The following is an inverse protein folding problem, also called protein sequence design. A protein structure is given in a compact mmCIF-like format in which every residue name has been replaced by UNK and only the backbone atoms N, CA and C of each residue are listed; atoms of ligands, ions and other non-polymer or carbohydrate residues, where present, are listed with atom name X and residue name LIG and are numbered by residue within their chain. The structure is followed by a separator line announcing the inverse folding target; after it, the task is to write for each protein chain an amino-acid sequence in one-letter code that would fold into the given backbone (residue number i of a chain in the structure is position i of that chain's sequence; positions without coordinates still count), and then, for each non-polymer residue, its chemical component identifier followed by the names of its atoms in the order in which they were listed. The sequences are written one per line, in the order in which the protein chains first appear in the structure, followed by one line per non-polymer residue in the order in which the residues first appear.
data_IF_838307051917
#
_entry.id   IF_838307051917
#
_cell.length_a   1.000
_cell.length_b   1.000
_cell.length_c   1.000
_cell.angle_alpha   90.00
_cell.angle_beta   90.00
_cell.angle_gamma   90.00
#
_symmetry.space_group_name_H-M   'P 1'
#
loop_
_entity.id
_entity.type
_entity.pdbx_description
1 polymer ?
#
# COMPACT_ATOMS: atom_id res chain seq x y z
N UNK A 1 -18.60 12.11 66.24
CA UNK A 1 -17.57 12.14 65.67
C UNK A 1 -18.23 10.91 64.72
N UNK A 2 -19.33 10.10 64.92
CA UNK A 2 -20.09 8.96 64.15
C UNK A 2 -21.00 9.30 62.88
N UNK A 3 -21.34 10.79 63.22
CA UNK A 3 -22.16 11.34 61.87
C UNK A 3 -21.66 11.42 60.58
N UNK A 4 -20.37 12.11 61.05
CA UNK A 4 -19.80 12.81 60.31
C UNK A 4 -18.94 11.13 59.29
N UNK A 5 -18.99 10.24 59.60
CA UNK A 5 -18.81 8.99 59.19
C UNK A 5 -19.40 8.80 58.30
N UNK A 6 -20.54 8.60 58.84
CA UNK A 6 -21.60 7.99 58.00
C UNK A 6 -22.52 8.56 57.53
N UNK A 7 -22.11 10.09 56.98
CA UNK A 7 -22.01 11.01 56.31
C UNK A 7 -21.62 10.90 54.59
N UNK A 8 -19.70 11.08 55.13
CA UNK A 8 -18.86 10.30 54.01
C UNK A 8 -19.26 9.33 53.68
N UNK A 9 -19.66 8.09 54.03
CA UNK A 9 -19.89 6.56 53.71
C UNK A 9 -20.83 6.92 52.51
N UNK A 10 -22.02 7.77 52.91
CA UNK A 10 -23.33 7.64 51.81
C UNK A 10 -23.52 8.77 50.91
N UNK A 11 -22.54 9.70 51.21
CA UNK A 11 -22.02 10.79 49.94
C UNK A 11 -21.06 9.51 49.08
N UNK A 12 -19.94 8.66 49.60
CA UNK A 12 -19.22 7.51 48.77
C UNK A 12 -20.21 6.56 48.10
N UNK A 13 -21.01 6.25 48.87
CA UNK A 13 -22.10 5.24 47.83
C UNK A 13 -22.96 5.81 46.87
N UNK A 14 -23.25 7.15 47.37
CA UNK A 14 -24.34 8.16 46.51
C UNK A 14 -23.39 8.01 45.01
N UNK A 15 -21.90 8.39 45.12
CA UNK A 15 -20.82 8.71 44.34
C UNK A 15 -20.99 7.39 43.08
N UNK A 16 -20.59 6.00 43.90
CA UNK A 16 -20.13 5.19 43.57
C UNK A 16 -21.15 4.49 42.26
N UNK A 17 -22.28 4.88 42.92
CA UNK A 17 -23.73 4.46 41.97
C UNK A 17 -24.14 5.53 40.92
N UNK A 18 -23.39 6.61 41.61
CA UNK A 18 -23.51 7.64 39.67
C UNK A 18 -22.60 7.04 39.00
N UNK A 19 -21.53 6.68 39.32
CA UNK A 19 -20.48 6.26 38.38
C UNK A 19 -21.04 4.81 37.78
N UNK A 20 -21.21 3.95 38.46
CA UNK A 20 -21.70 2.87 37.79
C UNK A 20 -22.74 3.08 36.79
N UNK A 21 -23.86 4.01 37.26
CA UNK A 21 -25.36 4.42 36.30
C UNK A 21 -24.20 4.88 34.94
N UNK A 22 -23.22 5.40 34.70
CA UNK A 22 -22.46 6.32 33.91
C UNK A 22 -22.06 5.13 33.05
N UNK A 23 -21.13 4.24 33.81
CA UNK A 23 -20.42 3.03 32.95
C UNK A 23 -22.14 2.05 32.60
N UNK A 24 -22.69 2.03 32.92
CA UNK A 24 -23.96 1.00 32.29
C UNK A 24 -24.72 2.00 31.18
N UNK A 25 -24.49 3.17 31.29
CA UNK A 25 -25.83 4.42 30.21
C UNK A 25 -24.46 4.17 28.92
N UNK A 26 -23.61 3.67 29.02
CA UNK A 26 -22.50 3.91 28.27
C UNK A 26 -22.55 2.20 27.38
N UNK A 27 -22.34 1.36 28.32
CA UNK A 27 -22.35 0.26 27.71
C UNK A 27 -23.93 -0.22 26.82
N UNK A 28 -24.49 0.13 27.37
CA UNK A 28 -26.01 0.33 26.57
C UNK A 28 -26.12 1.10 25.73
N UNK A 29 -25.85 2.49 25.26
CA UNK A 29 -25.40 2.83 24.11
C UNK A 29 -24.63 2.47 23.31
N UNK A 30 -23.75 1.86 23.63
CA UNK A 30 -22.76 1.16 22.73
C UNK A 30 -22.93 -0.39 22.28
N UNK A 31 -24.27 -0.81 22.62
CA UNK A 31 -24.94 -2.32 22.96
C UNK A 31 -25.78 -2.20 21.80
N UNK A 32 -26.49 -0.65 21.97
CA UNK A 32 -27.88 -0.29 21.31
C UNK A 32 -29.24 -0.82 22.30
N UNK A 33 -29.00 -1.01 23.60
CA UNK A 33 -29.96 -1.77 24.94
C UNK A 33 -30.89 -0.19 25.46
N UNK A 34 -32.19 0.08 25.51
CA UNK A 34 -32.19 0.45 26.05
C UNK A 34 -32.40 0.34 27.35
N UNK A 35 -31.57 1.42 28.45
CA UNK A 35 -31.63 1.45 29.76
C UNK A 35 -32.36 2.47 30.21
N UNK A 36 -33.02 2.29 31.25
CA UNK A 36 -34.30 2.98 32.23
C UNK A 36 -33.14 3.80 33.50
N UNK A 37 -33.16 4.62 33.47
CA UNK A 37 -32.39 5.45 34.13
C UNK A 37 -32.86 5.86 35.61
N UNK A 38 -31.76 5.48 36.45
CA UNK A 38 -31.82 5.62 37.92
C UNK A 38 -32.86 7.03 38.63
N UNK A 39 -33.76 7.09 39.00
CA UNK A 39 -34.46 8.31 38.98
C UNK A 39 -33.81 9.40 40.16
N UNK A 40 -33.72 10.57 39.36
CA UNK A 40 -32.61 11.52 40.35
C UNK A 40 -32.89 11.31 41.95
N UNK A 41 -34.54 11.30 42.36
CA UNK A 41 -34.94 11.70 43.64
C UNK A 41 -34.51 10.47 44.39
N UNK A 42 -33.97 9.11 44.09
CA UNK A 42 -33.62 8.23 45.04
C UNK A 42 -32.35 8.67 45.09
N UNK A 43 -31.31 8.83 43.94
CA UNK A 43 -29.70 9.25 44.23
C UNK A 43 -29.51 10.29 44.71
N UNK A 44 -30.78 11.39 44.78
CA UNK A 44 -30.45 12.37 45.62
C UNK A 44 -30.63 12.47 47.03
N UNK A 45 -31.72 10.91 47.30
CA UNK A 45 -32.29 10.59 49.00
C UNK A 45 -30.92 9.72 49.59
N UNK A 46 -30.40 9.26 48.49
CA UNK A 46 -29.16 8.01 49.05
C UNK A 46 -27.96 9.37 49.41
N UNK A 47 -27.65 10.63 48.86
CA UNK A 47 -26.17 11.38 49.05
C UNK A 47 -26.71 12.28 50.07
N UNK A 48 -27.72 12.52 50.69
CA UNK A 48 -28.15 13.91 51.22
C UNK A 48 -28.67 13.34 52.89
N UNK A 49 -27.63 13.64 53.41
CA UNK A 49 -28.00 13.49 55.25
C UNK A 49 -28.93 14.06 56.06
N UNK A 50 -30.21 13.45 56.44
CA UNK A 50 -31.13 14.23 56.77
C UNK A 50 -30.93 15.28 57.80
N UNK A 51 -29.63 14.67 58.76
CA UNK A 51 -29.43 16.36 59.84
C UNK A 51 -28.62 16.84 59.41
N UNK A 52 -28.42 16.71 58.17
CA UNK A 52 -27.44 18.36 57.86
C UNK A 52 -27.87 19.63 57.47
N UNK A 53 -28.87 19.58 57.05
CA UNK A 53 -29.53 20.86 56.82
C UNK A 53 -29.73 21.69 58.41
N UNK A 54 -29.01 21.88 59.11
CA UNK A 54 -28.94 23.15 60.62
C UNK A 54 -29.01 24.32 59.97
N UNK A 55 -28.83 25.07 58.59
CA UNK A 55 -29.43 26.43 58.20
C UNK A 55 -30.67 27.10 58.42
N UNK A 56 -31.68 26.38 58.82
CA UNK A 56 -32.72 27.11 59.07
C UNK A 56 -33.05 26.16 60.33
N UNK A 57 -32.87 25.49 60.98
CA UNK A 57 -33.39 24.69 62.44
C UNK A 57 -32.49 25.35 63.45
N UNK A 58 -31.56 26.21 63.18
CA UNK A 58 -30.89 26.91 64.35
C UNK A 58 -32.02 27.42 65.07
N UNK A 59 -33.30 28.26 65.02
CA UNK A 59 -33.68 29.00 65.39
C UNK A 59 -34.93 28.54 65.84
N UNK A 60 -35.21 26.78 65.41
CA UNK A 60 -36.26 26.43 66.25
C UNK A 60 -36.28 25.38 67.55
N UNK A 61 -37.38 25.54 68.33
CA UNK A 61 -37.17 24.46 69.98
C UNK A 61 -36.67 23.40 69.68
N UNK A 62 -35.92 22.30 70.23
CA UNK A 62 -35.14 21.17 69.91
C UNK A 62 -36.19 20.33 70.02
N UNK A 63 -37.23 20.37 70.09
CA UNK A 63 -37.83 18.88 69.90
C UNK A 63 -38.46 18.94 68.59
N UNK A 64 -39.22 20.40 68.42
CA UNK A 64 -39.50 20.20 66.41
C UNK A 64 -38.51 20.07 65.79
N UNK A 65 -36.96 20.17 65.93
CA UNK A 65 -35.87 20.25 64.89
C UNK A 65 -35.89 18.41 64.80
N UNK A 66 -36.07 17.69 65.92
CA UNK A 66 -36.31 16.19 66.06
C UNK A 66 -37.50 15.65 65.43
N UNK A 67 -38.67 16.24 65.18
CA UNK A 67 -39.94 15.45 64.80
C UNK A 67 -39.47 16.11 62.92
N UNK A 68 -38.73 17.38 62.37
CA UNK A 68 -38.74 17.63 61.09
C UNK A 68 -37.64 16.11 60.83
N UNK A 69 -36.20 16.15 61.57
CA UNK A 69 -35.77 15.17 60.98
C UNK A 69 -36.18 13.87 60.76
N UNK A 70 -37.07 13.42 61.53
CA UNK A 70 -37.77 11.78 61.87
C UNK A 70 -38.72 12.09 60.32
N UNK A 71 -39.38 13.06 60.14
CA UNK A 71 -40.26 13.57 58.74
C UNK A 71 -39.41 13.56 57.73
N UNK A 72 -38.20 13.73 57.73
CA UNK A 72 -36.94 13.63 56.62
C UNK A 72 -36.62 11.85 55.93
N UNK A 73 -36.28 11.42 57.34
CA UNK A 73 -36.04 10.46 57.58
C UNK A 73 -37.16 9.19 57.32
N UNK A 74 -38.23 9.12 57.45
CA UNK A 74 -39.48 9.08 56.94
C UNK A 74 -39.99 9.38 55.20
N UNK A 75 -39.65 10.23 54.79
CA UNK A 75 -39.76 10.52 53.35
C UNK A 75 -38.72 10.14 52.26
N UNK A 76 -37.21 9.69 53.08
CA UNK A 76 -36.48 8.92 51.74
C UNK A 76 -36.60 7.52 52.11
N UNK A 77 -37.01 7.08 53.53
CA UNK A 77 -37.42 5.82 53.49
C UNK A 77 -39.05 5.11 52.56
N UNK A 78 -39.57 6.32 52.41
CA UNK A 78 -40.44 5.42 51.33
C UNK A 78 -40.06 6.00 50.68
N UNK A 79 -39.44 7.18 49.54
CA UNK A 79 -38.89 7.06 48.30
C UNK A 79 -37.84 5.91 47.97
N UNK A 80 -37.12 5.76 48.80
CA UNK A 80 -36.58 3.98 48.73
C UNK A 80 -37.00 2.68 48.43
N UNK A 81 -38.30 2.97 49.58
CA UNK A 81 -39.28 1.58 49.06
C UNK A 81 -40.03 1.48 48.08
N UNK A 82 -40.76 2.83 47.98
CA UNK A 82 -41.46 3.10 46.51
C UNK A 82 -40.74 2.53 45.36
N UNK A 83 -39.47 2.68 45.25
CA UNK A 83 -38.58 2.30 44.37
C UNK A 83 -38.61 0.69 44.11
N UNK A 84 -37.90 0.51 45.19
CA UNK A 84 -37.77 -0.82 45.58
C UNK A 84 -38.79 -1.80 45.15
N UNK A 85 -39.87 -1.46 45.27
CA UNK A 85 -41.45 -2.18 45.06
C UNK A 85 -41.41 -1.67 43.43
N UNK A 86 -41.04 -0.98 42.77
CA UNK A 86 -41.09 -0.69 41.22
C UNK A 86 -40.02 -1.69 40.81
N UNK A 87 -39.06 -2.28 41.23
CA UNK A 87 -37.90 -3.01 40.53
C UNK A 87 -38.91 -4.30 40.92
N UNK A 88 -39.71 -4.60 42.05
CA UNK A 88 -40.11 -5.61 42.53
C UNK A 88 -41.49 -5.59 41.66
N UNK A 89 -41.81 -5.12 41.06
CA UNK A 89 -43.07 -5.15 40.48
C UNK A 89 -43.46 -4.95 38.77
N UNK A 90 -41.89 -4.43 38.85
CA UNK A 90 -41.61 -4.62 36.91
C UNK A 90 -41.05 -6.04 36.68
N UNK A 91 -42.07 -7.15 36.86
CA UNK A 91 -41.84 -8.37 35.94
C UNK A 91 -40.66 -8.48 35.47
N UNK A 92 -39.59 -8.82 35.58
CA UNK A 92 -38.72 -9.20 34.88
C UNK A 92 -38.76 -9.36 33.59
N UNK A 93 -38.40 -8.46 32.45
CA UNK A 93 -38.25 -8.59 31.16
C UNK A 93 -37.90 -10.42 30.49
N UNK A 94 -38.35 -10.92 30.66
CA UNK A 94 -37.85 -13.06 30.58
C UNK A 94 -37.02 -12.50 28.70
N UNK A 95 -35.74 -11.82 29.11
CA UNK A 95 -35.09 -11.42 28.09
C UNK A 95 -34.06 -10.75 28.59
N UNK A 96 -33.66 -11.46 29.51
CA UNK A 96 -32.06 -10.75 29.90
C UNK A 96 -31.62 -12.36 29.98
N UNK A 97 -31.28 -12.72 28.87
CA UNK A 97 -30.53 -14.31 28.45
C UNK A 97 -29.31 -12.88 28.58
N UNK A 98 -28.23 -13.78 29.60
CA UNK A 98 -26.94 -13.11 30.26
C UNK A 98 -26.18 -12.62 28.80
N UNK A 99 -25.88 -11.34 28.74
CA UNK A 99 -25.22 -10.30 28.09
C UNK A 99 -23.91 -10.37 27.81
N UNK A 100 -23.82 -11.74 27.97
CA UNK A 100 -22.31 -12.08 27.92
C UNK A 100 -22.29 -13.42 27.26
N UNK A 101 -23.65 -14.14 27.35
CA UNK A 101 -23.54 -15.15 26.78
C UNK A 101 -23.43 -15.52 25.15
N UNK A 102 -23.91 -14.41 25.01
CA UNK A 102 -24.26 -14.52 23.26
C UNK A 102 -22.53 -14.33 22.37
N UNK A 103 -21.92 -13.10 22.99
CA UNK A 103 -20.47 -13.25 22.70
C UNK A 103 -19.60 -14.19 23.26
N UNK A 104 -19.65 -14.68 24.38
CA UNK A 104 -18.51 -15.72 24.87
C UNK A 104 -19.11 -16.70 24.15
N UNK A 105 -20.50 -17.54 23.64
CA UNK A 105 -20.44 -18.70 22.90
C UNK A 105 -20.03 -18.30 21.29
N UNK A 106 -20.04 -16.98 20.88
CA UNK A 106 -19.54 -16.54 19.43
C UNK A 106 -18.01 -16.48 19.40
N UNK A 107 -17.88 -16.06 20.66
CA UNK A 107 -15.67 -16.58 20.86
C UNK A 107 -15.61 -17.57 21.02
N UNK A 108 -16.17 -18.35 21.38
CA UNK A 108 -15.30 -20.25 21.89
C UNK A 108 -15.89 -20.58 20.54
N UNK A 109 -17.36 -20.56 19.34
CA UNK A 109 -17.39 -20.70 18.45
C UNK A 109 -16.53 -20.67 17.28
N UNK A 110 -15.83 -19.59 16.86
CA UNK A 110 -14.56 -19.17 16.85
C UNK A 110 -13.52 -19.22 16.90
N UNK A 111 -13.05 -19.73 18.01
CA UNK A 111 -11.37 -20.44 18.79
C UNK A 111 -11.47 -21.49 17.75
N UNK A 112 -12.91 -22.58 18.18
CA UNK A 112 -12.87 -23.79 17.76
C UNK A 112 -12.93 -24.11 16.40
N UNK A 113 -13.65 -23.02 15.22
CA UNK A 113 -12.97 -22.95 13.68
C UNK A 113 -11.55 -22.39 13.61
N UNK A 114 -11.25 -21.71 13.94
CA UNK A 114 -9.82 -21.32 14.27
C UNK A 114 -9.08 -22.58 14.20
N UNK A 115 -9.13 -23.26 15.32
CA UNK A 115 -8.54 -24.53 16.15
C UNK A 115 -8.71 -25.85 14.91
N UNK A 116 -9.84 -26.03 13.97
CA UNK A 116 -9.97 -26.73 12.96
C UNK A 116 -9.27 -25.96 11.90
N UNK A 117 -8.93 -24.97 11.61
CA UNK A 117 -8.58 -24.46 10.37
C UNK A 117 -6.91 -24.56 10.49
N UNK A 118 -6.68 -24.47 11.76
CA UNK A 118 -5.14 -24.89 12.29
C UNK A 118 -4.58 -26.41 12.03
N UNK A 119 -5.63 -26.99 12.62
CA UNK A 119 -5.13 -28.45 12.62
C UNK A 119 -5.01 -28.63 10.54
N UNK A 120 -6.00 -28.27 9.75
CA UNK A 120 -6.05 -28.81 8.76
C UNK A 120 -4.96 -27.85 7.42
N UNK A 121 -4.42 -26.95 8.36
CA UNK A 121 -3.07 -26.57 7.43
C UNK A 121 -2.00 -27.27 8.06
N UNK A 122 -1.97 -27.74 8.95
CA UNK A 122 -0.69 -27.91 9.54
C UNK A 122 -0.87 -30.04 8.71
N UNK A 123 -2.03 -30.11 8.66
CA UNK A 123 -2.03 -31.70 7.82
C UNK A 123 -1.78 -31.48 6.31
N UNK A 124 -1.97 -30.13 5.61
CA UNK A 124 -1.72 -29.74 4.46
C UNK A 124 -0.60 -29.35 3.94
N UNK A 125 0.18 -29.06 5.21
CA UNK A 125 1.73 -28.11 5.35
C UNK A 125 2.71 -30.26 5.10
N UNK A 126 2.02 -31.08 6.13
CA UNK A 126 2.88 -32.29 5.61
C UNK A 126 2.59 -32.76 4.49
N UNK A 127 1.50 -32.87 4.11
CA UNK A 127 1.31 -33.59 2.81
C UNK A 127 2.14 -33.05 1.78
N UNK A 128 2.16 -31.42 2.10
CA UNK A 128 3.63 -30.30 1.13
C UNK A 128 4.97 -31.14 1.39
N UNK A 129 5.03 -31.26 2.36
CA UNK A 129 6.55 -31.63 2.94
C UNK A 129 6.84 -33.14 2.34
N UNK A 130 5.63 -34.42 2.87
CA UNK A 130 6.14 -35.37 2.14
C UNK A 130 5.93 -35.47 0.31
N UNK A 131 5.00 -34.29 -0.10
CA UNK A 131 5.05 -34.86 -1.55
C UNK A 131 6.44 -33.92 -1.95
N UNK A 132 6.96 -33.04 -1.80
CA UNK A 132 8.31 -32.32 -1.38
C UNK A 132 9.53 -33.53 -1.62
N UNK A 133 9.64 -34.19 -0.65
CA UNK A 133 10.50 -34.89 -0.34
C UNK A 133 10.63 -36.14 -1.03
N UNK A 134 9.63 -36.58 -1.64
CA UNK A 134 9.20 -37.58 -2.79
C UNK A 134 9.59 -36.88 -4.48
N UNK A 135 9.29 -35.77 -4.56
CA UNK A 135 10.22 -34.91 -5.68
C UNK A 135 11.64 -34.60 -5.41
N UNK A 136 12.38 -34.33 -4.39
CA UNK A 136 13.31 -34.46 -4.20
C UNK A 136 13.90 -35.62 -4.15
N UNK A 137 13.68 -36.61 -4.11
CA UNK A 137 14.35 -37.85 -4.05
C UNK A 137 14.07 -38.51 -5.46
N UNK A 138 13.32 -38.43 -6.42
CA UNK A 138 12.79 -38.45 -7.43
C UNK A 138 13.72 -37.79 -8.37
N UNK A 139 13.44 -36.73 -8.41
CA UNK A 139 14.78 -35.73 -8.82
C UNK A 139 16.24 -36.26 -8.62
N UNK A 140 16.58 -36.60 -7.47
CA UNK A 140 17.66 -37.17 -7.30
C UNK A 140 17.78 -38.35 -7.97
N UNK A 141 17.07 -39.51 -7.80
CA UNK A 141 17.12 -40.41 -9.05
C UNK A 141 17.55 -40.19 -10.98
N UNK A 142 16.25 -38.99 -10.80
CA UNK A 142 16.82 -38.76 -12.24
C UNK A 142 17.94 -38.42 -12.84
N UNK A 143 18.11 -37.30 -11.98
CA UNK A 143 19.84 -36.53 -11.61
C UNK A 143 20.50 -37.60 -12.17
N UNK A 144 20.97 -39.19 -11.43
CA UNK A 144 21.55 -39.84 -10.92
C UNK A 144 21.25 -40.33 -12.32
N UNK A 145 20.38 -40.55 -13.04
CA UNK A 145 20.60 -41.63 -14.17
C UNK A 145 20.81 -40.76 -15.36
N UNK A 146 20.56 -39.53 -15.75
CA UNK A 146 20.98 -38.41 -16.50
C UNK A 146 22.26 -38.26 -16.73
N UNK A 147 22.92 -38.38 -15.34
CA UNK A 147 24.27 -37.94 -15.84
C UNK A 147 25.13 -39.54 -16.23
N UNK A 148 25.01 -40.45 -15.54
CA UNK A 148 25.42 -41.60 -15.87
C UNK A 148 25.01 -42.24 -17.02
N UNK A 149 23.56 -41.84 -18.10
CA UNK A 149 23.45 -41.92 -19.48
C UNK A 149 24.87 -41.04 -19.87
N UNK A 150 24.42 -39.19 -19.83
CA UNK A 150 25.17 -38.37 -19.99
C UNK A 150 26.99 -38.81 -20.32
N UNK A 151 26.91 -39.37 -19.01
CA UNK A 151 28.55 -39.21 -19.40
C UNK A 151 28.98 -41.13 -20.16
N UNK A 152 27.83 -42.45 -20.41
CA UNK A 152 28.09 -43.17 -21.16
C UNK A 152 28.02 -42.40 -22.46
N UNK A 153 27.36 -41.62 -22.97
CA UNK A 153 27.01 -40.91 -24.30
C UNK A 153 27.94 -40.43 -24.66
N UNK A 154 28.77 -39.26 -23.59
CA UNK A 154 29.95 -38.63 -24.02
C UNK A 154 31.44 -39.42 -24.13
N UNK A 155 31.34 -40.62 -23.41
CA UNK A 155 32.14 -41.30 -23.85
C UNK A 155 31.83 -42.47 -25.46
N UNK A 156 30.88 -42.34 -25.68
CA UNK A 156 31.00 -43.16 -27.00
C UNK A 156 30.39 -41.62 -28.12
N UNK A 157 30.50 -41.07 -28.23
CA UNK A 157 30.11 -39.87 -28.57
C UNK A 157 30.41 -38.38 -28.60
N UNK A 158 31.99 -38.41 -28.40
CA UNK A 158 32.89 -37.04 -27.86
C UNK A 158 32.08 -35.92 -28.39
N UNK A 159 32.05 -35.89 -30.02
CA UNK A 159 31.96 -35.10 -30.51
C UNK A 159 30.53 -34.28 -30.28
N UNK A 160 29.18 -35.28 -29.56
CA UNK A 160 27.88 -34.61 -29.66
C UNK A 160 28.48 -33.94 -27.92
N UNK A 161 29.16 -34.15 -27.14
CA UNK A 161 29.50 -33.62 -25.72
C UNK A 161 30.55 -32.53 -26.15
N UNK A 162 30.85 -32.14 -27.01
CA UNK A 162 31.14 -30.63 -27.71
C UNK A 162 30.51 -30.17 -28.33
N UNK A 163 29.36 -30.08 -29.10
CA UNK A 163 28.43 -29.35 -29.58
C UNK A 163 27.15 -29.18 -28.22
N UNK A 164 26.89 -29.81 -27.24
CA UNK A 164 26.00 -29.71 -25.84
C UNK A 164 27.17 -28.22 -25.08
N UNK A 165 28.48 -28.50 -24.84
CA UNK A 165 28.88 -27.76 -24.04
C UNK A 165 29.09 -26.27 -24.99
N UNK A 166 29.45 -26.04 -26.43
CA UNK A 166 29.12 -25.00 -27.14
C UNK A 166 27.86 -24.61 -26.71
N UNK A 167 26.55 -25.35 -27.12
CA UNK A 167 25.46 -24.75 -26.48
C UNK A 167 24.75 -23.82 -25.53
N UNK A 168 25.93 -24.64 -24.53
CA UNK A 168 25.42 -23.90 -23.24
C UNK A 168 26.14 -23.23 -22.69
N UNK A 169 27.50 -22.84 -23.20
CA UNK A 169 28.28 -21.48 -23.62
C UNK A 169 27.62 -20.50 -24.46
N UNK A 170 26.56 -20.56 -25.41
CA UNK A 170 26.35 -19.48 -26.09
C UNK A 170 25.11 -19.24 -25.62
N UNK A 171 24.26 -20.15 -24.46
CA UNK A 171 23.21 -19.75 -23.70
C UNK A 171 23.39 -19.03 -22.74
N UNK A 172 24.46 -19.41 -21.95
CA UNK A 172 25.10 -18.97 -21.26
C UNK A 172 25.26 -17.14 -21.52
N UNK A 173 26.13 -16.92 -22.52
CA UNK A 173 26.40 -15.55 -22.95
C UNK A 173 25.04 -14.78 -23.62
N UNK A 174 23.98 -15.79 -24.36
CA UNK A 174 22.84 -15.38 -24.38
C UNK A 174 22.27 -14.88 -22.74
N UNK A 175 22.34 -15.13 -22.10
CA UNK A 175 21.62 -14.84 -20.59
C UNK A 175 22.59 -14.02 -19.95
N UNK A 176 23.71 -13.67 -20.20
CA UNK A 176 24.67 -12.55 -19.53
C UNK A 176 24.14 -11.00 -20.53
N UNK A 177 23.76 -11.17 -21.78
CA UNK A 177 23.54 -10.43 -22.53
C UNK A 177 22.26 -9.88 -22.20
N UNK A 178 21.26 -10.60 -22.34
CA UNK A 178 20.00 -10.52 -21.38
C UNK A 178 19.95 -9.71 -20.33
N UNK A 179 20.67 -10.00 -19.19
CA UNK A 179 20.70 -9.57 -17.69
C UNK A 179 21.35 -8.28 -17.76
N UNK A 180 22.58 -8.16 -18.27
CA UNK A 180 23.36 -7.02 -18.78
C UNK A 180 22.27 -5.61 -19.38
N UNK A 181 21.85 -6.17 -20.61
CA UNK A 181 20.39 -5.34 -21.10
C UNK A 181 19.56 -4.78 -20.11
N UNK A 182 19.23 -5.92 -18.99
CA UNK A 182 18.06 -5.76 -18.06
C UNK A 182 18.53 -5.16 -16.95
N UNK A 183 19.38 -4.63 -16.35
CA UNK A 183 20.64 -3.78 -15.35
C UNK A 183 20.32 -2.46 -16.21
N UNK A 184 21.18 -2.40 -17.42
CA UNK A 184 21.11 -1.34 -18.32
C UNK A 184 19.73 -0.33 -18.44
N UNK A 185 18.43 -1.03 -18.56
CA UNK A 185 17.54 -0.58 -18.87
C UNK A 185 16.97 -0.40 -17.52
N UNK A 186 17.24 -1.17 -16.54
CA UNK A 186 16.89 -0.31 -14.87
C UNK A 186 17.36 0.27 -14.33
N UNK A 187 18.71 0.78 -14.82
CA UNK A 187 19.47 1.80 -14.22
C UNK A 187 18.97 3.23 -15.15
N UNK A 188 18.35 2.99 -16.74
CA UNK A 188 17.53 4.05 -17.67
C UNK A 188 16.48 4.09 -16.64
N UNK A 189 15.85 3.47 -16.29
CA UNK A 189 14.15 3.70 -15.49
C UNK A 189 14.37 4.13 -14.40
N UNK A 190 15.61 4.38 -13.79
CA UNK A 190 16.16 4.41 -12.22
C UNK A 190 16.21 5.77 -12.57
N UNK A 191 17.27 6.19 -13.65
CA UNK A 191 17.54 7.74 -13.69
C UNK A 191 16.23 8.57 -14.04
N UNK A 192 15.64 8.08 -14.93
CA UNK A 192 14.34 9.20 -15.60
C UNK A 192 13.06 8.94 -14.48
N UNK A 193 13.02 8.02 -13.67
CA UNK A 193 11.89 7.89 -12.54
C UNK A 193 12.05 9.38 -11.49
N UNK A 194 12.99 9.69 -11.32
CA UNK A 194 13.28 11.27 -10.63
C UNK A 194 12.11 12.67 -11.47
N UNK A 195 13.01 11.90 -12.52
CA UNK A 195 12.09 12.99 -13.54
C UNK A 195 10.68 12.74 -14.22
N UNK A 196 10.28 11.57 -13.97
CA UNK A 196 8.88 10.58 -14.37
C UNK A 196 7.94 11.13 -12.97
N UNK A 197 8.58 11.28 -11.98
CA UNK A 197 8.02 11.89 -10.45
C UNK A 197 7.73 13.19 -10.68
N UNK A 198 8.48 13.99 -10.84
CA UNK A 198 7.86 15.35 -10.84
C UNK A 198 7.14 15.86 -12.35
N UNK A 199 7.95 15.04 -13.03
CA UNK A 199 6.74 16.08 -14.44
C UNK A 199 6.07 14.67 -15.15
N UNK A 200 5.72 13.11 -14.42
CA UNK A 200 5.24 12.34 -15.74
C UNK A 200 3.90 12.32 -15.49
N UNK A 201 3.22 12.92 -15.19
CA UNK A 201 1.72 13.79 -14.92
C UNK A 201 1.20 14.41 -16.19
N UNK A 202 1.98 15.34 -16.80
CA UNK A 202 2.58 16.52 -17.48
C UNK A 202 2.66 15.37 -18.62
N UNK A 203 4.13 15.29 -18.71
CA UNK A 203 4.89 14.23 -19.88
C UNK A 203 3.81 12.79 -20.10
N UNK A 204 3.61 12.60 -18.88
CA UNK A 204 2.29 11.16 -19.51
C UNK A 204 1.05 11.59 -20.10
N UNK A 205 0.76 12.83 -20.12
CA UNK A 205 -0.42 12.92 -20.83
C UNK A 205 -0.13 13.51 -22.29
N UNK A 206 1.12 14.01 -22.67
CA UNK A 206 1.52 14.54 -23.60
C UNK A 206 2.00 13.21 -24.62
N UNK A 207 2.99 12.03 -23.88
CA UNK A 207 3.30 11.21 -24.38
C UNK A 207 2.11 10.10 -24.90
N UNK A 208 0.57 9.86 -24.04
CA UNK A 208 -0.41 9.21 -24.19
C UNK A 208 -1.21 9.70 -25.31
N UNK A 209 -1.42 11.19 -25.53
CA UNK A 209 -1.99 11.87 -26.49
C UNK A 209 -1.14 11.39 -27.85
N UNK A 210 0.33 12.14 -27.92
CA UNK A 210 0.64 12.18 -29.44
C UNK A 210 1.67 11.03 -29.47
N UNK A 211 2.20 9.93 -28.75
CA UNK A 211 2.83 8.62 -29.32
C UNK A 211 1.93 7.60 -29.16
N UNK A 212 1.00 7.05 -28.21
CA UNK A 212 0.61 6.14 -27.85
C UNK A 212 -0.51 6.54 -28.96
N UNK A 213 -1.12 7.06 -29.26
CA UNK A 213 -2.31 6.91 -30.07
C UNK A 213 -1.96 6.05 -31.35
N UNK A 214 -1.16 6.88 -32.21
CA UNK A 214 -0.10 5.93 -33.43
C UNK A 214 0.42 4.95 -33.31
N UNK A 215 1.28 4.46 -32.16
CA UNK A 215 1.72 2.98 -31.76
C UNK A 215 0.66 1.93 -31.22
N UNK A 216 -0.34 2.47 -30.55
CA UNK A 216 -1.21 1.26 -30.29
C UNK A 216 -2.31 0.71 -30.74
N UNK A 217 -2.22 1.48 -32.51
CA UNK A 217 -3.13 0.97 -33.08
C UNK A 217 -3.47 -0.36 -33.92
N UNK A 218 -2.88 -1.13 -33.33
CA UNK A 218 -2.80 -2.56 -33.84
C UNK A 218 -2.28 -3.84 -32.89
N UNK A 219 -1.63 -3.90 -31.80
CA UNK A 219 -0.80 -5.24 -31.32
C UNK A 219 -1.08 -5.59 -29.87
N UNK A 220 -1.62 -4.82 -29.30
CA UNK A 220 -1.94 -5.51 -27.44
C UNK A 220 -3.30 -5.53 -27.37
N UNK A 221 -4.39 -5.10 -27.78
CA UNK A 221 -5.62 -5.34 -27.36
C UNK A 221 -6.26 -6.05 -27.75
N UNK A 222 -5.83 -7.00 -29.05
CA UNK A 222 -6.30 -7.85 -29.59
C UNK A 222 -7.93 -7.39 -30.18
N UNK A 223 -8.84 -5.98 -30.10
CA UNK A 223 -9.90 -6.05 -30.50
C UNK A 223 -9.75 -5.41 -31.65
N UNK A 224 -10.80 -5.93 -32.50
CA UNK A 224 -10.77 -5.54 -33.98
C UNK A 224 -11.46 -4.17 -34.26
N UNK A 225 -11.71 -3.07 -32.78
CA UNK A 225 -12.61 -2.10 -33.20
C UNK A 225 -11.40 -0.96 -33.17
N UNK A 226 -11.07 0.02 -34.49
CA UNK A 226 -10.16 1.15 -34.24
C UNK A 226 -11.15 1.91 -33.42
N UNK A 227 -10.19 2.67 -32.98
CA UNK A 227 -10.57 3.90 -31.87
C UNK A 227 -10.60 4.74 -33.00
N UNK A 228 -12.14 5.42 -32.55
CA UNK A 228 -11.75 6.96 -33.49
C UNK A 228 -11.44 7.99 -32.73
N UNK A 229 -10.23 8.75 -33.55
CA UNK A 229 -9.66 9.78 -32.94
C UNK A 229 -10.48 10.79 -33.67
N UNK A 230 -10.99 11.54 -32.65
CA UNK A 230 -12.35 12.94 -32.88
C UNK A 230 -11.50 14.14 -32.98
N UNK A 231 -10.18 14.43 -32.77
CA UNK A 231 -9.76 15.37 -32.56
C UNK A 231 -8.25 15.48 -32.62
N UNK A 232 -7.15 16.17 -33.45
CA UNK A 232 -6.19 16.54 -32.79
C UNK A 232 -6.05 17.01 -31.11
N UNK A 233 -4.88 16.87 -30.67
CA UNK A 233 -4.85 16.75 -29.06
C UNK A 233 -5.08 18.41 -28.56
N UNK A 234 -6.10 18.93 -28.04
CA UNK A 234 -6.07 20.51 -27.69
C UNK A 234 -5.67 20.77 -26.66
N UNK A 235 -4.07 21.21 -26.55
CA UNK A 235 -3.26 22.00 -26.34
C UNK A 235 -2.95 23.12 -26.02
N UNK A 236 -2.82 24.32 -25.29
CA UNK A 236 -2.66 25.38 -25.61
C UNK A 236 -1.82 26.30 -26.40
N UNK A 237 -2.19 27.06 -27.25
CA UNK A 237 -0.86 27.76 -27.96
C UNK A 237 0.75 28.02 -27.14
N UNK A 238 0.58 28.33 -26.46
CA UNK A 238 1.66 28.17 -25.35
C UNK A 238 2.69 26.97 -25.42
N UNK A 239 1.94 25.78 -25.30
CA UNK A 239 2.15 24.96 -25.00
C UNK A 239 3.46 24.41 -26.46
N UNK A 240 2.18 24.58 -27.37
CA UNK A 240 3.17 24.49 -29.02
C UNK A 240 3.63 25.16 -29.09
N UNK A 241 4.18 26.15 -29.12
CA UNK A 241 5.03 26.65 -28.80
C UNK A 241 6.78 26.78 -28.07
N UNK A 242 6.25 25.93 -26.82
CA UNK A 242 7.03 25.22 -26.11
C UNK A 242 7.77 23.84 -26.82
N UNK A 243 6.71 22.99 -27.45
CA UNK A 243 7.02 21.93 -27.91
C UNK A 243 7.82 22.52 -29.41
N UNK A 244 7.88 23.24 -30.30
CA UNK A 244 8.14 23.41 -31.05
C UNK A 244 10.15 23.84 -30.67
N UNK A 245 10.38 25.18 -29.85
CA UNK A 245 11.46 25.48 -29.19
C UNK A 245 11.50 24.02 -28.62
N UNK A 246 11.42 23.46 -28.13
CA UNK A 246 11.84 22.39 -27.09
C UNK A 246 12.54 21.10 -28.45
N UNK A 247 11.69 20.96 -29.37
CA UNK A 247 12.26 20.10 -30.76
C UNK A 247 13.59 21.05 -31.77
N UNK A 248 13.37 22.46 -31.50
CA UNK A 248 14.47 23.32 -32.15
C UNK A 248 15.60 23.12 -31.60
N UNK A 249 15.67 22.54 -30.09
CA UNK A 249 16.78 22.79 -28.78
C UNK A 249 17.35 21.38 -29.35
N UNK A 250 16.59 20.98 -28.96
CA UNK A 250 17.00 18.80 -29.54
C UNK A 250 17.71 19.05 -30.88
N UNK A 251 16.99 18.78 -32.08
CA UNK A 251 17.94 19.25 -33.67
C UNK A 251 19.02 20.00 -33.27
N UNK A 252 19.09 21.20 -32.84
CA UNK A 252 20.49 21.86 -32.75
C UNK A 252 21.64 20.89 -31.51
N UNK A 253 21.32 20.26 -30.61
CA UNK A 253 22.58 19.45 -29.75
C UNK A 253 22.54 18.34 -30.59
N UNK A 254 21.90 17.73 -31.27
CA UNK A 254 21.75 16.66 -32.04
C UNK A 254 22.84 17.15 -33.35
N UNK A 255 22.92 18.15 -34.08
CA UNK A 255 23.69 18.55 -35.17
C UNK A 255 24.89 18.61 -34.16
N UNK A 256 25.10 19.60 -33.03
CA UNK A 256 25.93 19.88 -32.44
C UNK A 256 26.78 18.85 -31.96
N UNK A 257 26.42 17.74 -31.68
CA UNK A 257 26.94 16.47 -30.92
C UNK A 257 27.58 15.43 -32.35
N UNK A 258 26.97 15.55 -33.69
CA UNK A 258 27.02 15.09 -34.61
C UNK A 258 28.37 16.37 -35.21
N UNK A 259 28.83 17.44 -34.87
CA UNK A 259 29.49 17.79 -35.56
C UNK A 259 31.13 17.86 -34.56
N UNK A 260 30.32 17.81 -33.42
CA UNK A 260 31.88 17.53 -32.45
C UNK A 260 31.99 15.61 -32.66
N UNK A 261 31.66 14.91 -32.26
CA UNK A 261 31.81 13.50 -33.05
C UNK A 261 32.49 12.92 -34.34
N UNK A 262 32.41 13.87 -35.85
CA UNK A 262 32.78 14.06 -36.83
C UNK A 262 34.28 14.77 -36.25
N UNK A 263 34.38 15.71 -36.08
CA UNK A 263 35.48 16.51 -35.76
C UNK A 263 36.68 15.62 -34.57
N UNK A 264 36.12 14.70 -33.31
CA UNK A 264 36.56 13.98 -33.05
C UNK A 264 37.44 12.67 -33.50
N UNK A 265 36.30 12.04 -34.85
CA UNK A 265 36.63 11.24 -35.62
C UNK A 265 38.33 11.73 -36.51
N UNK A 266 38.24 12.81 -36.94
CA UNK A 266 38.65 13.38 -38.00
C UNK A 266 40.24 14.00 -37.35
N UNK A 267 40.22 13.76 -36.18
CA UNK A 267 41.36 14.23 -34.81
C UNK A 267 41.61 12.53 -34.26
N UNK A 268 41.28 11.70 -35.04
CA UNK A 268 42.02 10.54 -34.07
C UNK A 268 43.36 9.76 -34.18
N UNK A 269 43.86 10.52 -34.62
CA UNK A 269 45.78 10.46 -35.07
C UNK A 269 45.80 11.44 -33.93
N UNK A 270 45.01 12.08 -33.23
CA UNK A 270 45.20 13.30 -31.94
C UNK A 270 46.84 13.73 -32.46
N UNK A 271 46.70 14.39 -33.25
CA UNK A 271 47.70 15.50 -33.99
C UNK A 271 48.49 16.22 -32.48
N UNK A 272 47.85 16.37 -31.76
CA UNK A 272 48.28 17.09 -30.30
C UNK A 272 48.93 16.91 -29.50
N UNK A 273 49.33 15.54 -29.80
CA UNK A 273 50.65 14.70 -29.04
C UNK A 273 51.95 14.33 -29.76
N UNK A 274 53.23 15.20 -29.99
CA UNK A 274 54.45 15.28 -30.91
C UNK A 274 54.96 14.19 -29.95
N UNK A 275 54.91 13.74 -28.96
CA UNK A 275 55.92 12.60 -28.01
C UNK A 275 54.59 10.80 -28.72
N UNK A 276 55.16 9.98 -29.30
CA UNK A 276 54.92 8.94 -30.18
C UNK A 276 54.31 7.90 -29.15
N UNK A 277 55.52 7.59 -27.89
CA UNK A 277 54.93 6.90 -26.75
C UNK A 277 53.63 7.14 -26.11
N UNK A 278 53.53 8.95 -25.67
CA UNK A 278 52.52 9.21 -25.21
C UNK A 278 51.37 8.56 -25.94
N UNK A 279 51.34 8.93 -27.26
CA UNK A 279 49.79 9.27 -27.86
C UNK A 279 49.76 7.21 -27.84
N UNK A 280 50.12 6.65 -27.96
CA UNK A 280 49.78 5.13 -27.80
C UNK A 280 49.39 5.02 -26.70
N UNK A 281 49.55 5.52 -25.27
CA UNK A 281 48.90 5.34 -24.07
C UNK A 281 47.85 6.37 -24.12
N UNK A 282 47.20 7.15 -24.37
CA UNK A 282 46.03 7.66 -24.88
C UNK A 282 44.92 6.91 -25.99
N UNK A 283 45.90 6.68 -26.90
CA UNK A 283 44.78 6.25 -28.21
C UNK A 283 43.93 5.33 -27.84
N UNK A 284 43.63 4.40 -26.79
CA UNK A 284 42.84 3.14 -26.35
C UNK A 284 40.92 4.05 -25.77
N UNK A 285 41.83 4.73 -25.14
CA UNK A 285 40.93 5.85 -24.11
C UNK A 285 40.06 6.23 -24.97
N UNK A 286 40.93 7.38 -26.26
CA UNK A 286 40.22 8.29 -27.02
C UNK A 286 39.04 7.26 -28.02
N UNK A 287 39.39 5.85 -28.02
CA UNK A 287 38.60 5.26 -29.33
C UNK A 287 37.74 4.69 -27.97
N UNK A 288 37.69 4.34 -27.12
CA UNK A 288 36.30 4.01 -26.28
C UNK A 288 35.43 5.55 -26.19
N UNK A 289 36.22 6.24 -26.02
CA UNK A 289 35.46 7.92 -25.80
C UNK A 289 34.32 8.14 -26.91
N UNK A 290 35.18 8.34 -28.20
CA UNK A 290 34.56 8.09 -29.26
C UNK A 290 33.72 7.08 -29.69
N UNK A 291 33.29 5.52 -29.60
CA UNK A 291 32.99 4.80 -29.57
C UNK A 291 31.47 4.87 -28.40
N UNK A 292 31.84 5.75 -27.42
CA UNK A 292 30.61 6.17 -26.71
C UNK A 292 29.96 7.21 -27.48
N UNK A 293 30.72 8.46 -27.72
CA UNK A 293 30.25 9.66 -28.46
C UNK A 293 29.53 9.46 -29.62
N UNK A 294 29.81 8.24 -30.35
CA UNK A 294 28.90 7.72 -31.51
C UNK A 294 27.54 6.84 -31.16
N UNK A 295 27.93 6.31 -30.31
CA UNK A 295 26.83 5.41 -29.33
C UNK A 295 25.25 6.42 -28.91
N UNK A 296 25.51 7.20 -28.54
CA UNK A 296 24.93 8.99 -28.02
C UNK A 296 24.44 9.47 -29.21
N UNK A 297 25.22 9.51 -30.32
CA UNK A 297 24.91 10.34 -31.28
C UNK A 297 23.40 9.55 -32.05
N UNK A 298 23.96 8.35 -32.28
CA UNK A 298 22.65 7.03 -32.76
C UNK A 298 21.45 7.36 -32.24
N UNK A 299 21.67 7.21 -30.85
CA UNK A 299 20.57 7.40 -29.95
C UNK A 299 19.37 8.40 -30.18
N UNK A 300 20.52 9.47 -30.06
CA UNK A 300 19.62 11.13 -30.09
C UNK A 300 19.31 11.28 -31.46
N UNK A 301 19.97 10.71 -32.76
CA UNK A 301 19.20 10.42 -34.10
C UNK A 301 18.18 9.78 -34.09
N UNK A 302 18.19 8.58 -33.65
CA UNK A 302 16.80 7.94 -32.98
C UNK A 302 15.55 8.71 -32.90
N UNK A 303 16.07 9.00 -31.44
CA UNK A 303 14.94 10.44 -30.99
C UNK A 303 14.21 11.08 -31.61
N UNK A 304 15.24 11.83 -32.48
CA UNK A 304 14.80 12.68 -33.71
C UNK A 304 13.56 12.28 -34.29
N UNK A 305 13.93 11.06 -35.23
CA UNK A 305 13.67 10.62 -36.43
C UNK A 305 12.15 9.92 -35.70
N UNK A 306 11.78 9.25 -34.59
CA UNK A 306 11.35 8.88 -33.90
C UNK A 306 10.04 10.26 -33.96
N UNK A 307 10.22 11.14 -33.54
CA UNK A 307 9.54 12.21 -33.40
C UNK A 307 9.34 13.07 -34.34
N UNK A 308 10.06 13.09 -35.67
CA UNK A 308 9.68 13.09 -37.01
C UNK A 308 8.92 12.74 -37.98
N UNK A 309 9.02 11.02 -37.74
CA UNK A 309 7.95 9.90 -37.96
C UNK A 309 6.27 9.79 -37.09
N UNK A 310 6.22 10.58 -36.20
CA UNK A 310 5.46 10.77 -35.05
C UNK A 310 4.75 12.13 -35.95
N UNK A 311 5.23 13.12 -36.07
CA UNK A 311 4.85 14.48 -36.74
C UNK A 311 4.31 13.83 -38.56
N UNK A 312 5.13 13.68 -38.91
CA UNK A 312 4.11 13.05 -40.51
C UNK A 312 3.23 12.30 -40.23
N UNK A 313 2.92 11.27 -39.27
CA UNK A 313 1.75 10.48 -39.34
C UNK A 313 0.66 11.16 -38.74
N UNK A 314 0.92 12.41 -37.80
CA UNK A 314 -0.27 13.30 -37.53
C UNK A 314 -0.34 14.19 -38.63
N UNK A 315 0.40 14.89 -39.29
CA UNK A 315 -0.18 15.32 -40.94
C UNK A 315 -0.22 14.51 -41.87
N UNK A 316 -0.01 13.26 -41.71
CA UNK A 316 -1.16 12.67 -42.80
C UNK A 316 -2.46 12.02 -42.46
N UNK A 317 -2.66 12.01 -41.07
CA UNK A 317 -4.33 12.21 -40.57
C UNK A 317 -4.36 12.98 -40.68
N UNK A 318 -4.10 14.09 -40.06
CA UNK A 318 -4.91 15.55 -40.58
C UNK A 318 -5.39 15.69 -42.16
N UNK A 319 -4.36 15.42 -43.14
CA UNK A 319 -4.78 15.62 -44.49
C UNK A 319 -5.16 14.34 -45.22
N UNK A 320 -5.90 13.19 -44.31
CA UNK A 320 -7.10 12.22 -44.28
C UNK A 320 -6.36 11.32 -45.48
N UNK A 321 -4.60 11.14 -45.24
CA UNK A 321 -4.07 10.33 -46.17
C UNK A 321 -4.12 9.16 -45.94
N UNK A 322 -3.93 8.67 -44.10
CA UNK A 322 -4.36 7.29 -43.81
C UNK A 322 -6.15 7.60 -42.96
N UNK A 323 -6.66 7.96 -43.50
CA UNK A 323 -8.16 7.92 -43.04
C UNK A 323 -9.24 6.81 -43.57
#
# INVERSE_FOLDING_TARGET
MQNQRTRLLLQRVGGNIREYEHVLSRLSMLLGIQHTPIPLEVLEALSHDPASVMSGTRRLKSWRAIEDICDRIARQRETLRSFATSITHEEAPSGTADIFDGPVFSLSSSLDQLEHHRQRLAQEAEKVLQTLAHVKETHSTVKKQYNDVTAHTSLIYPQLSHVVALEESYRNKYKQFWDLGLDALTLLLDTVTPVWRNYGKVIGEDVQDFFIIPWYRNEFTGEQKRYPITSLPRRSVRHWFGLLLFFTILLGVTALQIGGAVSSTLNYNLPWITHTGFRWLFTPFFTILLFIQWTVVLLECCIVLAVLCVVFWWLGWAVKIFS
#
